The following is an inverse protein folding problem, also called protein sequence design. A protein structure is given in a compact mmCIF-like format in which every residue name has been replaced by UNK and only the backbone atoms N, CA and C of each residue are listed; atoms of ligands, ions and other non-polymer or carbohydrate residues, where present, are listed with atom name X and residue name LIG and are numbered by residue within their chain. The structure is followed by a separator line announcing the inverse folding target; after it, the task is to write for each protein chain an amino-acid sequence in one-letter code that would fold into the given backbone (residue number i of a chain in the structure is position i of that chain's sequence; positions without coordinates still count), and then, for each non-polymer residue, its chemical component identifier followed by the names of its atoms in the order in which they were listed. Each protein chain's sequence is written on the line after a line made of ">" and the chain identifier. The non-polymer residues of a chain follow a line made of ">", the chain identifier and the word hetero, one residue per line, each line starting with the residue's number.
data_IF_450228379149
#
_entry.id   IF_450228379149
#
_cell.length_a   1.000
_cell.length_b   1.000
_cell.length_c   1.000
_cell.angle_alpha   90.00
_cell.angle_beta   90.00
_cell.angle_gamma   90.00
#
_symmetry.space_group_name_H-M   'P 1'
#
loop_
_entity.id
_entity.type
_entity.pdbx_description
1 polymer ?
#
# COMPACT_ATOMS: atom_id res chain seq x y z
N UNK A 1 -3.85 -34.11 14.12
CA UNK A 1 -4.62 -33.05 13.38
C UNK A 1 -3.45 -32.14 13.40
N UNK A 2 -2.17 -31.92 12.37
CA UNK A 2 -1.38 -31.31 12.59
C UNK A 2 -1.63 -29.69 11.64
N UNK A 3 -1.96 -28.82 12.58
CA UNK A 3 -2.69 -27.46 12.13
C UNK A 3 -1.38 -26.99 11.36
N UNK A 4 -1.24 -27.37 10.18
CA UNK A 4 -0.40 -26.83 8.99
C UNK A 4 -0.40 -24.95 8.53
N UNK A 5 -0.74 -24.68 9.78
CA UNK A 5 -1.16 -23.43 9.11
C UNK A 5 0.08 -22.28 9.17
N UNK A 6 0.11 -21.67 7.42
CA UNK A 6 1.42 -21.15 7.62
C UNK A 6 1.95 -20.09 9.13
N UNK A 7 2.69 -20.05 9.01
CA UNK A 7 3.69 -19.20 9.80
C UNK A 7 3.93 -18.33 8.69
N UNK A 8 3.27 -16.81 8.56
CA UNK A 8 3.85 -16.05 7.78
C UNK A 8 4.84 -15.31 8.25
N UNK A 9 5.97 -15.34 8.36
CA UNK A 9 6.97 -14.85 8.58
C UNK A 9 7.38 -13.40 8.51
N UNK A 10 6.68 -13.01 7.23
CA UNK A 10 6.94 -12.06 6.75
C UNK A 10 5.58 -11.59 5.67
N UNK A 11 5.47 -10.05 5.81
CA UNK A 11 4.07 -10.12 4.62
C UNK A 11 4.76 -8.31 4.03
N UNK A 12 4.09 -8.37 2.91
CA UNK A 12 4.14 -7.40 1.35
C UNK A 12 2.71 -6.78 1.95
N UNK A 13 2.54 -5.43 2.93
CA UNK A 13 1.02 -4.65 2.94
C UNK A 13 1.46 -3.32 1.71
N UNK A 14 0.45 -3.13 0.60
CA UNK A 14 0.15 -2.21 0.26
C UNK A 14 -0.80 -1.56 0.58
N UNK A 15 -0.63 -0.66 1.12
CA UNK A 15 -1.90 0.42 1.60
C UNK A 15 -2.03 1.77 0.97
N UNK A 16 -3.28 2.10 0.30
CA UNK A 16 -3.77 2.40 -0.53
C UNK A 16 -3.83 4.41 0.53
N UNK A 17 -3.90 5.40 -0.10
CA UNK A 17 -3.44 6.60 -0.16
C UNK A 17 -5.03 7.57 0.21
N UNK A 18 -5.74 8.01 -1.02
CA UNK A 18 -6.88 8.64 -1.23
C UNK A 18 -7.61 7.67 -0.32
N UNK A 19 -8.76 8.43 0.49
CA UNK A 19 -9.88 8.00 1.01
C UNK A 19 -9.85 6.54 2.05
N UNK A 20 -8.06 5.77 1.89
CA UNK A 20 -7.84 4.98 3.28
C UNK A 20 -6.65 5.49 3.89
N UNK A 21 -5.61 5.85 3.50
CA UNK A 21 -5.12 6.53 4.46
C UNK A 21 -5.41 7.94 5.39
N UNK A 22 -5.74 8.95 4.05
CA UNK A 22 -6.49 9.94 4.68
C UNK A 22 -7.62 10.28 5.63
N UNK A 23 -8.37 9.28 5.70
CA UNK A 23 -9.26 9.05 6.56
C UNK A 23 -9.20 9.39 7.84
N UNK A 24 -7.78 8.84 8.36
CA UNK A 24 -7.14 9.08 10.14
C UNK A 24 -5.81 8.60 9.44
N UNK A 25 -4.99 9.74 9.20
CA UNK A 25 -3.70 9.81 9.39
C UNK A 25 -2.56 9.05 10.36
N UNK A 26 -3.07 9.66 11.76
CA UNK A 26 -2.38 9.60 12.43
C UNK A 26 -2.45 7.65 13.25
N UNK A 27 -3.87 7.35 13.05
CA UNK A 27 -4.46 5.79 12.91
C UNK A 27 -3.24 5.34 11.91
N UNK A 28 -3.01 5.56 10.92
CA UNK A 28 -2.11 4.61 9.76
C UNK A 28 -0.76 4.93 9.99
N UNK A 29 -0.55 6.11 10.17
CA UNK A 29 0.69 6.35 10.73
C UNK A 29 1.24 4.94 11.87
N UNK A 30 0.79 5.42 12.72
CA UNK A 30 1.26 4.37 14.16
C UNK A 30 0.72 2.51 13.50
N UNK A 31 -0.24 2.28 12.55
CA UNK A 31 -0.29 0.77 11.91
C UNK A 31 1.16 0.73 11.38
N UNK A 32 1.37 1.71 10.69
CA UNK A 32 2.65 1.46 8.98
C UNK A 32 3.66 1.61 10.60
N UNK A 33 4.25 1.88 11.37
CA UNK A 33 5.18 1.68 12.11
C UNK A 33 5.36 0.42 12.86
N UNK A 34 4.28 0.10 13.26
CA UNK A 34 4.04 -1.25 14.34
C UNK A 34 4.62 -2.22 13.17
N UNK A 35 3.83 -2.20 11.81
CA UNK A 35 4.03 -3.20 10.62
C UNK A 35 5.52 -3.73 10.46
N UNK A 36 6.07 -2.13 10.77
CA UNK A 36 7.16 -2.17 9.95
C UNK A 36 8.20 -2.87 11.25
N UNK A 37 8.08 -2.55 12.59
CA UNK A 37 9.15 -3.07 13.88
C UNK A 37 8.72 -4.32 13.59
N UNK A 38 7.62 -5.15 13.25
CA UNK A 38 7.09 -6.67 13.39
C UNK A 38 7.81 -7.44 12.06
N UNK A 39 8.59 -6.05 11.15
CA UNK A 39 9.81 -6.89 10.13
C UNK A 39 9.09 -6.91 8.65
N UNK A 40 7.71 -6.73 8.74
CA UNK A 40 6.99 -6.82 7.70
C UNK A 40 7.40 -5.29 6.28
N UNK A 41 7.16 -5.60 5.06
CA UNK A 41 7.02 -4.34 4.45
C UNK A 41 5.97 -3.81 4.23
N UNK A 42 5.86 -2.40 3.81
CA UNK A 42 4.48 -1.33 3.58
C UNK A 42 4.85 -0.60 2.56
N UNK A 43 4.70 -0.54 1.60
CA UNK A 43 4.37 0.37 0.67
C UNK A 43 2.92 1.15 0.20
N UNK A 44 3.46 2.33 -0.02
CA UNK A 44 2.45 2.95 -0.31
C UNK A 44 1.62 2.87 -1.85
N UNK A 45 0.58 2.22 -2.61
CA UNK A 45 0.26 1.82 -4.02
C UNK A 45 -0.84 2.67 -4.43
N UNK A 46 -0.93 4.15 -4.94
CA UNK A 46 -1.96 4.80 -5.18
C UNK A 46 -2.51 5.02 -7.12
N UNK A 47 -3.25 5.23 -6.71
CA UNK A 47 -3.73 5.97 -8.07
C UNK A 47 -2.80 7.20 -8.31
N UNK A 48 -2.61 7.78 -7.88
CA UNK A 48 -2.02 9.25 -8.03
C UNK A 48 -0.81 9.54 -8.92
N UNK A 49 -0.58 9.98 -9.57
CA UNK A 49 0.45 10.57 -10.77
C UNK A 49 1.86 10.98 -9.36
N UNK A 50 2.86 10.93 -9.90
CA UNK A 50 4.08 11.24 -9.05
C UNK A 50 3.94 13.04 -8.92
N UNK A 51 3.84 13.96 -9.63
CA UNK A 51 3.17 15.37 -9.32
C UNK A 51 2.32 15.71 -8.58
N UNK A 52 1.16 14.52 -8.01
CA UNK A 52 0.54 14.61 -6.90
C UNK A 52 1.15 14.13 -5.58
N UNK A 53 1.80 13.49 -5.21
CA UNK A 53 3.14 13.12 -4.19
C UNK A 53 3.57 14.37 -3.77
N UNK A 54 3.16 15.77 -3.85
CA UNK A 54 3.85 17.13 -3.60
C UNK A 54 2.54 17.39 -2.10
N UNK A 55 1.69 16.63 -2.05
CA UNK A 55 0.63 17.16 -1.25
C UNK A 55 0.34 15.89 -0.17
N UNK A 56 1.14 15.05 -0.72
CA UNK A 56 1.01 13.69 0.19
C UNK A 56 2.04 13.96 1.85
N UNK A 57 1.14 13.69 3.02
CA UNK A 57 1.74 13.57 4.32
C UNK A 57 3.56 13.22 4.37
N UNK A 58 4.22 14.07 4.24
CA UNK A 58 5.75 13.41 4.80
C UNK A 58 6.09 12.75 5.73
N UNK A 59 5.46 12.86 6.74
CA UNK A 59 5.62 11.78 8.07
C UNK A 59 5.23 10.14 7.57
N UNK A 60 4.80 9.91 6.51
CA UNK A 60 4.29 8.95 5.42
C UNK A 60 5.47 8.70 4.70
N UNK A 61 5.85 9.46 3.62
CA UNK A 61 6.94 9.27 3.28
C UNK A 61 8.02 9.40 3.13
N UNK A 62 8.47 9.85 4.79
CA UNK A 62 9.92 9.23 5.22
C UNK A 62 9.98 7.86 5.69
N UNK A 63 8.92 7.40 6.27
CA UNK A 63 8.36 5.66 6.35
C UNK A 63 8.87 4.76 5.11
N UNK A 64 8.30 5.16 4.26
CA UNK A 64 7.81 3.89 3.07
C UNK A 64 8.03 4.82 1.61
N UNK A 65 8.54 3.43 0.87
CA UNK A 65 8.16 3.70 -0.62
C UNK A 65 6.76 4.09 -1.18
N UNK A 66 6.57 5.37 -1.90
CA UNK A 66 5.23 5.04 -2.71
C UNK A 66 5.45 4.54 -4.52
N UNK A 67 4.49 3.57 -4.55
CA UNK A 67 4.21 3.52 -6.30
C UNK A 67 3.38 4.29 -6.29
N UNK A 68 3.07 5.02 -7.51
CA UNK A 68 2.63 6.09 -8.15
C UNK A 68 2.19 4.81 -9.26
N UNK A 69 0.89 4.63 -9.82
CA UNK A 69 0.59 3.89 -11.10
C UNK A 69 -0.35 4.61 -11.73
N UNK A 70 -0.09 5.94 -11.68
CA UNK A 70 -0.79 7.08 -12.69
C UNK A 70 -2.10 6.30 -13.10
N UNK A 71 -2.92 6.27 -12.40
CA UNK A 71 -4.62 5.54 -13.04
C UNK A 71 -4.62 4.39 -13.04
N UNK A 72 -3.40 3.55 -13.65
CA UNK A 72 -3.31 2.01 -13.98
C UNK A 72 -3.80 1.06 -12.43
N UNK A 73 -4.17 -0.20 -13.19
CA UNK A 73 -4.75 -1.15 -11.98
C UNK A 73 -3.46 -1.39 -11.19
N UNK A 74 -3.31 -1.50 -10.04
CA UNK A 74 -2.37 -1.46 -9.08
C UNK A 74 -1.87 -3.01 -8.86
N UNK A 75 -2.54 -4.12 -9.31
CA UNK A 75 -1.82 -4.82 -8.51
C UNK A 75 -0.53 -5.22 -9.82
N UNK A 76 -0.94 -5.19 -11.01
CA UNK A 76 -0.09 -5.96 -12.06
C UNK A 76 1.09 -4.76 -12.34
N UNK A 77 0.52 -3.17 -11.68
CA UNK A 77 1.63 -2.00 -12.05
C UNK A 77 2.78 -2.60 -10.72
N UNK A 78 2.31 -2.75 -9.27
CA UNK A 78 3.35 -3.18 -8.36
C UNK A 78 4.04 -4.17 -8.90
N UNK A 79 4.01 -5.25 -9.33
CA UNK A 79 4.35 -6.52 -9.62
C UNK A 79 5.49 -6.10 -10.72
N UNK A 80 4.88 -5.34 -11.76
CA UNK A 80 6.10 -4.93 -12.39
C UNK A 80 6.90 -4.09 -12.20
N UNK A 81 6.90 -3.11 -10.88
CA UNK A 81 7.76 -3.34 -10.16
C UNK A 81 8.56 -3.63 -9.15
N UNK A 82 8.52 -4.92 -9.31
CA UNK A 82 9.02 -5.90 -8.66
C UNK A 82 8.72 -6.08 -7.03
N UNK A 83 7.23 -5.40 -6.87
CA UNK A 83 6.48 -5.36 -5.40
C UNK A 83 5.44 -6.78 -5.79
N UNK A 84 5.71 -7.74 -4.96
CA UNK A 84 4.64 -8.80 -4.83
C UNK A 84 3.71 -8.99 -3.58
N UNK A 85 2.71 -8.45 -3.46
CA UNK A 85 1.56 -7.65 -2.53
C UNK A 85 1.00 -8.81 -1.74
N UNK A 86 1.10 -8.95 -0.42
CA UNK A 86 0.50 -10.29 0.16
C UNK A 86 -1.06 -10.06 0.36
N UNK A 87 -0.90 -8.52 1.16
CA UNK A 87 -2.31 -7.93 1.53
C UNK A 87 -2.13 -6.41 1.13
N UNK A 88 -3.71 -6.31 0.92
CA UNK A 88 -3.75 -4.82 -0.07
C UNK A 88 -5.03 -4.08 1.04
N UNK A 89 -5.02 -2.82 1.38
CA UNK A 89 -5.34 -2.25 2.59
C UNK A 89 -6.42 -1.16 1.48
N UNK A 90 -7.18 -0.90 1.01
CA UNK A 90 -8.17 0.23 -0.07
C UNK A 90 -9.13 -0.13 -0.15
N UNK A 91 -9.77 1.24 -0.11
CA UNK A 91 -11.04 1.20 0.44
C UNK A 91 -11.95 1.06 -1.51
N UNK A 92 -11.03 0.95 -2.35
CA UNK A 92 -11.87 0.79 -3.60
C UNK A 92 -10.90 -0.04 -4.03
N UNK A 93 -11.05 -1.09 -3.53
CA UNK A 93 -10.68 -2.79 -4.38
C UNK A 93 -10.55 -2.94 -5.39
N UNK A 94 -11.45 -2.35 -6.09
CA UNK A 94 -11.73 -2.30 -7.84
C UNK A 94 -10.29 -1.88 -8.70
N UNK A 95 -9.86 -0.80 -7.85
CA UNK A 95 -8.52 -0.11 -8.53
C UNK A 95 -7.49 -0.96 -8.28
N UNK A 96 -7.79 -2.15 -7.70
CA UNK A 96 -6.16 -3.24 -7.45
C UNK A 96 -5.88 -3.88 -8.72
N UNK A 97 -6.96 -3.86 -9.20
CA UNK A 97 -7.49 -4.88 -10.59
C UNK A 97 -8.10 -4.42 -12.38
N UNK A 98 -8.45 -3.15 -11.69
CA UNK A 98 -8.78 -1.96 -13.08
C UNK A 98 -7.92 -0.90 -13.01
N UNK A 99 -7.75 -0.52 -14.24
CA UNK A 99 -7.59 0.97 -14.41
C UNK A 99 -8.79 1.49 -14.15
N UNK A 100 -8.71 3.30 -13.71
CA UNK A 100 -9.14 4.20 -13.35
C UNK A 100 -9.61 4.76 -14.65
N UNK A 101 -10.83 4.36 -15.34
CA UNK A 101 -12.02 5.08 -16.20
C UNK A 101 -11.86 6.53 -16.45
N UNK A 102 -10.69 7.15 -16.99
CA UNK A 102 -11.11 8.93 -17.41
C UNK A 102 -12.97 9.55 -17.53
#
# INVERSE_FOLDING_TARGET
>A
MTNNTPVWTHTNFALDYDDTYTRDPDLWLDWVKRALEKGHTVKVVTMRYQYEGVTMDSRLLELVEVIFTERKAKRIFAKLKGYNVDVWIDDRPDFIVGDALL
#
